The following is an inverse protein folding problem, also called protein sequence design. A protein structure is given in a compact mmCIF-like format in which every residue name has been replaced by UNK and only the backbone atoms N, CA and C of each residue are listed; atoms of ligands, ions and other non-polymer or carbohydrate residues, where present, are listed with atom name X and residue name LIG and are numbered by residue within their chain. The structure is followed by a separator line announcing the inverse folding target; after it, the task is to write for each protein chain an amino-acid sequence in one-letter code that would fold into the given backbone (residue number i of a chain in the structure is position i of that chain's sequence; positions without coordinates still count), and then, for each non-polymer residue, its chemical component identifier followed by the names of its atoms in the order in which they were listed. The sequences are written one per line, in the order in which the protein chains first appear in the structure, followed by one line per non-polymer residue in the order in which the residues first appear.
data_IF_424977551447
#
_entry.id   IF_424977551447
#
_cell.length_a   1.000
_cell.length_b   1.000
_cell.length_c   1.000
_cell.angle_alpha   90.00
_cell.angle_beta   90.00
_cell.angle_gamma   90.00
#
_symmetry.space_group_name_H-M   'P 1'
#
loop_
_entity.id
_entity.type
_entity.pdbx_description
1 polymer ?
#
# COMPACT_ATOMS: atom_id res chain seq x y z
N UNK A 1 -12.45 -2.60 -22.68
CA UNK A 1 -12.21 -1.93 -22.74
C UNK A 1 -10.53 -1.72 -21.36
N UNK A 2 -9.20 -1.74 -21.25
CA UNK A 2 -8.35 -1.79 -20.42
C UNK A 2 -7.92 -0.37 -20.18
N UNK A 3 -7.02 0.15 -18.99
CA UNK A 3 -7.03 1.78 -18.81
C UNK A 3 -5.41 1.31 -18.19
N UNK A 4 -4.51 3.07 -18.22
CA UNK A 4 -3.41 2.30 -17.70
C UNK A 4 -2.85 2.37 -16.18
N UNK A 5 -4.02 3.20 -15.97
CA UNK A 5 -4.07 3.30 -14.16
C UNK A 5 -5.44 3.34 -14.10
N UNK A 6 -6.05 2.98 -13.06
CA UNK A 6 -6.97 2.56 -12.33
C UNK A 6 -7.11 3.04 -10.93
N UNK A 7 -8.24 3.61 -10.37
CA UNK A 7 -8.50 3.80 -9.04
C UNK A 7 -9.61 3.41 -8.36
N UNK A 8 -9.02 2.03 -7.34
CA UNK A 8 -9.98 1.07 -6.72
C UNK A 8 -10.80 2.19 -5.22
N UNK A 9 -12.01 2.58 -5.58
CA UNK A 9 -12.55 2.82 -4.29
C UNK A 9 -13.46 2.57 -3.67
N UNK A 10 -13.72 1.36 -4.54
CA UNK A 10 -15.30 0.78 -4.36
C UNK A 10 -15.69 0.00 -3.07
N UNK A 11 -14.23 -0.09 -2.51
CA UNK A 11 -14.79 -0.62 -0.46
C UNK A 11 -15.51 -1.99 -1.17
N UNK A 12 -14.66 -3.00 -2.05
CA UNK A 12 -15.22 -4.29 -1.79
C UNK A 12 -13.90 -5.41 -2.61
N UNK A 13 -14.22 -6.37 -2.14
CA UNK A 13 -13.39 -7.60 -3.18
C UNK A 13 -14.01 -7.57 -4.48
N UNK A 14 -15.20 -7.58 -4.83
CA UNK A 14 -15.58 -7.30 -6.57
C UNK A 14 -15.14 -6.75 -7.01
N UNK A 15 -14.63 -5.27 -6.58
CA UNK A 15 -14.38 -4.14 -6.88
C UNK A 15 -13.10 -4.50 -7.30
N UNK A 16 -12.11 -4.84 -6.05
CA UNK A 16 -10.85 -4.81 -6.74
C UNK A 16 -10.70 -6.01 -7.66
N UNK A 17 -11.11 -6.65 -7.67
CA UNK A 17 -11.09 -8.37 -8.94
C UNK A 17 -11.60 -7.39 -10.12
N UNK A 18 -12.61 -6.30 -10.43
CA UNK A 18 -13.10 -5.64 -11.62
C UNK A 18 -11.89 -4.23 -11.87
N UNK A 19 -11.23 -3.94 -10.77
CA UNK A 19 -10.48 -2.70 -10.77
C UNK A 19 -8.78 -3.46 -11.67
N UNK A 20 -8.43 -4.53 -11.40
CA UNK A 20 -7.63 -5.54 -11.40
C UNK A 20 -7.60 -5.95 -13.07
N UNK A 21 -8.94 -5.86 -13.34
CA UNK A 21 -9.08 -7.32 -14.57
C UNK A 21 -9.32 -5.47 -15.79
N UNK A 22 -8.98 -4.59 -15.39
CA UNK A 22 -9.50 -3.36 -16.16
C UNK A 22 -7.93 -2.40 -16.41
N UNK A 23 -7.28 -2.84 -15.17
CA UNK A 23 -5.85 -2.19 -15.50
C UNK A 23 -5.29 -2.71 -16.33
N UNK A 24 -3.92 -1.97 -16.59
CA UNK A 24 -2.38 -1.80 -17.41
C UNK A 24 -1.45 -1.76 -16.60
N UNK A 25 -1.17 -1.14 -15.90
CA UNK A 25 0.03 -0.83 -15.68
C UNK A 25 -0.10 -0.37 -14.25
N UNK A 26 -0.97 0.32 -13.23
CA UNK A 26 -1.39 0.84 -12.29
C UNK A 26 -2.48 0.91 -11.34
N UNK A 27 -3.09 -0.33 -10.69
CA UNK A 27 -4.53 -0.08 -9.74
C UNK A 27 -3.85 0.54 -8.28
N UNK A 28 -4.17 1.57 -8.01
CA UNK A 28 -4.44 2.57 -7.30
C UNK A 28 -5.62 2.29 -5.99
N UNK A 29 -5.10 1.81 -5.08
CA UNK A 29 -6.28 1.84 -3.90
C UNK A 29 -6.04 2.53 -2.79
N UNK A 30 -7.53 3.04 -2.72
CA UNK A 30 -7.77 4.36 -1.80
C UNK A 30 -8.94 3.77 0.03
N UNK A 31 -9.79 2.63 -0.70
CA UNK A 31 -10.65 2.52 0.04
C UNK A 31 -10.41 0.90 0.51
N UNK A 32 -10.57 0.37 1.73
CA UNK A 32 -10.74 -0.93 1.86
C UNK A 32 -11.49 -1.52 2.55
N UNK A 33 -12.04 -2.71 2.51
CA UNK A 33 -13.35 -3.62 3.07
C UNK A 33 -13.01 -4.17 4.40
N UNK A 34 -11.81 -4.52 4.65
CA UNK A 34 -11.18 -5.58 5.88
C UNK A 34 -11.97 -6.80 5.69
N UNK A 35 -11.83 -7.29 4.39
CA UNK A 35 -12.04 -8.69 4.19
C UNK A 35 -10.90 -9.26 3.13
N UNK A 36 -11.13 -10.28 3.18
CA UNK A 36 -10.01 -11.05 2.59
C UNK A 36 -9.95 -10.61 0.98
N UNK A 37 -9.10 -10.79 0.28
CA UNK A 37 -9.13 -11.13 -1.31
C UNK A 37 -7.92 -11.19 -2.32
N UNK A 38 -7.98 -12.08 -3.03
CA UNK A 38 -6.27 -12.36 -3.54
C UNK A 38 -5.52 -13.32 -2.41
N UNK A 39 -6.15 -14.28 -1.31
CA UNK A 39 -5.33 -14.45 -0.51
C UNK A 39 -5.03 -13.88 0.60
N UNK A 40 -4.77 -11.78 0.71
CA UNK A 40 -4.41 -11.25 1.11
C UNK A 40 -5.39 -10.61 2.27
N UNK A 41 -5.26 -11.05 3.38
CA UNK A 41 -6.15 -10.17 4.68
C UNK A 41 -6.11 -9.41 5.10
N UNK A 42 -4.95 -8.66 5.37
CA UNK A 42 -3.97 -7.07 5.62
C UNK A 42 -4.54 -5.83 4.50
N UNK A 43 -5.51 -6.32 3.45
CA UNK A 43 -5.24 -4.97 2.49
C UNK A 43 -5.40 -3.87 3.51
N UNK A 44 -6.36 -3.68 4.20
CA UNK A 44 -6.55 -2.58 5.28
C UNK A 44 -5.12 -1.90 5.45
N UNK A 45 -4.60 -2.23 6.07
CA UNK A 45 -3.36 -1.77 7.00
C UNK A 45 -2.59 -1.90 5.71
N UNK A 46 -2.17 -2.48 4.29
CA UNK A 46 -1.74 -1.99 3.04
C UNK A 46 -1.67 -0.57 2.85
N UNK A 47 -3.26 -0.27 3.42
CA UNK A 47 -3.51 0.97 2.36
C UNK A 47 -3.06 2.21 3.87
N UNK A 48 -3.67 1.45 4.87
CA UNK A 48 -2.83 2.90 5.99
C UNK A 48 -1.49 2.93 6.28
N UNK A 49 -0.69 2.08 5.87
CA UNK A 49 1.00 2.28 5.60
C UNK A 49 0.80 2.77 4.06
N UNK A 50 0.45 2.85 3.41
CA UNK A 50 0.76 3.45 1.71
C UNK A 50 1.64 2.90 1.10
N UNK A 51 1.66 0.94 1.25
CA UNK A 51 2.36 0.22 0.43
C UNK A 51 2.01 0.38 -0.90
N UNK A 52 2.90 -0.22 -1.55
CA UNK A 52 2.77 -0.20 -2.79
C UNK A 52 3.18 -2.22 -3.01
N UNK A 53 2.78 -3.21 -3.80
CA UNK A 53 2.97 -3.89 -4.14
C UNK A 53 3.59 -4.43 -5.57
N UNK A 54 5.00 -4.47 -6.10
CA UNK A 54 5.43 -4.85 -7.14
C UNK A 54 5.57 -6.20 -7.58
N UNK A 55 5.90 -6.35 -8.70
CA UNK A 55 7.05 -7.73 -9.55
C UNK A 55 8.92 -7.22 -9.21
N UNK A 56 9.23 -8.00 -8.56
CA UNK A 56 10.90 -8.15 -8.34
C UNK A 56 11.19 -7.98 -10.02
N UNK A 57 11.93 -6.65 -10.26
CA UNK A 57 12.98 -6.38 -11.26
C UNK A 57 13.78 -5.34 -9.98
N UNK A 58 15.41 -4.95 -10.92
CA UNK A 58 16.61 -5.00 -10.22
C UNK A 58 15.94 -3.36 -10.42
N UNK A 59 15.28 -2.74 -11.35
CA UNK A 59 14.74 -1.10 -11.12
C UNK A 59 13.81 -1.18 -10.02
N UNK A 60 13.41 -2.03 -9.30
CA UNK A 60 12.29 -1.67 -8.24
C UNK A 60 12.96 -1.57 -6.79
N UNK A 61 13.95 -2.10 -7.03
CA UNK A 61 14.89 -1.80 -5.70
C UNK A 61 15.25 -0.06 -5.70
N UNK A 62 14.85 0.72 -6.69
CA UNK A 62 15.06 2.28 -6.55
C UNK A 62 13.24 3.04 -6.36
N UNK A 63 12.55 1.77 -6.26
CA UNK A 63 11.08 2.18 -5.87
C UNK A 63 11.21 3.81 -5.18
N UNK A 64 10.16 4.92 -5.35
CA UNK A 64 9.65 5.68 -4.41
C UNK A 64 8.63 6.78 -4.87
N UNK A 65 8.28 7.35 -3.81
CA UNK A 65 6.86 8.06 -4.43
C UNK A 65 6.85 9.03 -5.09
N UNK A 66 5.83 9.37 -5.73
CA UNK A 66 5.79 10.55 -6.90
C UNK A 66 5.60 12.05 -5.60
N UNK A 67 6.79 12.99 -6.34
CA UNK A 67 6.91 14.06 -4.96
C UNK A 67 7.70 13.51 -3.76
N UNK A 68 8.05 12.81 -3.51
CA UNK A 68 9.19 12.56 -2.33
C UNK A 68 10.15 13.60 -2.72
N UNK A 69 9.89 14.85 -2.68
CA UNK A 69 10.92 15.80 -3.07
C UNK A 69 12.28 16.13 -1.88
N UNK A 70 12.47 15.47 -0.78
CA UNK A 70 13.52 15.28 0.27
C UNK A 70 14.23 14.53 -0.80
N UNK A 71 15.60 15.01 -1.39
CA UNK A 71 16.70 14.12 -1.16
C UNK A 71 16.18 12.59 -1.56
N UNK A 72 16.27 12.04 -2.84
CA UNK A 72 16.43 11.25 -3.56
C UNK A 72 16.63 9.65 -2.46
N UNK A 73 15.58 8.76 -1.80
CA UNK A 73 15.65 8.42 -0.71
C UNK A 73 16.11 6.57 -0.95
N UNK A 74 17.65 6.72 -0.85
CA UNK A 74 18.20 5.50 -0.78
C UNK A 74 17.21 3.75 -0.05
N UNK A 75 17.22 3.01 -0.74
CA UNK A 75 16.49 1.75 -0.29
C UNK A 75 17.40 1.06 -0.35
N UNK A 76 18.02 0.87 1.28
CA UNK A 76 19.44 0.03 1.77
C UNK A 76 18.75 -0.93 2.54
N UNK A 77 17.89 -1.02 3.31
CA UNK A 77 17.99 -2.06 3.92
C UNK A 77 16.49 -3.06 3.33
N UNK A 78 16.84 -4.00 3.07
CA UNK A 78 16.03 -5.18 2.18
C UNK A 78 16.05 -6.38 2.91
N UNK A 79 14.53 -6.81 3.37
CA UNK A 79 13.95 -8.02 4.10
C UNK A 79 13.94 -8.74 2.71
N UNK A 80 14.48 -10.29 3.20
CA UNK A 80 14.17 -11.03 1.98
C UNK A 80 13.93 -12.16 2.87
N UNK A 81 12.17 -12.89 2.46
CA UNK A 81 12.24 -14.03 3.08
C UNK A 81 12.87 -15.49 2.24
N UNK A 82 13.13 -16.21 3.12
CA UNK A 82 13.93 -17.72 2.73
C UNK A 82 13.11 -18.07 2.02
N UNK A 83 11.90 -17.99 1.46
CA UNK A 83 11.39 -18.37 0.37
C UNK A 83 12.08 -18.00 -1.01
N UNK A 84 12.07 -17.24 -1.18
CA UNK A 84 13.14 -16.05 -1.90
C UNK A 84 14.48 -16.82 -2.62
N UNK A 85 14.66 -17.07 -4.25
CA UNK A 85 15.63 -17.53 -4.94
C UNK A 85 16.69 -16.97 -4.57
N UNK A 86 18.16 -17.77 -4.37
CA UNK A 86 19.29 -17.56 -3.83
C UNK A 86 20.01 -16.20 -5.06
N UNK A 87 19.49 -16.72 -6.14
CA UNK A 87 19.71 -15.97 -7.42
C UNK A 87 19.05 -14.47 -7.15
N UNK A 88 17.61 -14.41 -6.63
CA UNK A 88 17.34 -13.17 -6.43
C UNK A 88 18.20 -12.33 -5.40
N UNK A 89 18.04 -13.16 -4.27
CA UNK A 89 19.15 -12.56 -2.91
C UNK A 89 20.67 -11.76 -3.27
N UNK A 90 21.42 -12.50 -4.52
CA UNK A 90 22.76 -12.41 -4.44
C UNK A 90 22.41 -11.06 -5.76
N UNK A 91 21.29 -10.91 -6.35
CA UNK A 91 21.30 -9.89 -7.48
C UNK A 91 21.08 -8.94 -6.25
N UNK A 92 20.30 -8.81 -5.68
CA UNK A 92 19.85 -7.93 -4.53
C UNK A 92 21.22 -7.05 -3.99
N UNK A 93 22.56 -7.92 -3.45
CA UNK A 93 23.53 -8.35 -2.80
C UNK A 93 24.74 -7.59 -3.64
N UNK A 94 24.62 -7.40 -4.90
CA UNK A 94 25.33 -6.91 -5.80
C UNK A 94 25.24 -5.58 -5.87
N UNK A 95 24.08 -4.61 -5.63
CA UNK A 95 23.19 -3.84 -5.92
C UNK A 95 23.97 -2.62 -4.81
N UNK A 96 24.60 -3.64 -3.59
CA UNK A 96 25.53 -3.09 -2.77
C UNK A 96 24.65 -2.60 -1.34
N UNK A 97 23.32 -3.19 -1.77
CA UNK A 97 22.03 -2.97 -0.32
C UNK A 97 22.45 -3.87 0.65
N UNK A 98 21.93 -3.55 2.01
CA UNK A 98 22.01 -4.30 2.86
C UNK A 98 20.25 -5.18 3.05
N UNK A 99 21.39 -6.97 2.50
CA UNK A 99 20.50 -7.77 2.42
C UNK A 99 20.11 -8.22 3.45
N UNK A 100 18.80 -8.61 4.28
CA UNK A 100 18.80 -9.40 5.40
C UNK A 100 18.05 -10.22 5.10
N UNK A 101 18.27 -11.47 5.10
CA UNK A 101 17.72 -13.05 4.62
C UNK A 101 17.30 -13.99 6.20
N UNK A 102 15.82 -13.37 6.56
CA UNK A 102 14.96 -14.13 8.00
C UNK A 102 14.17 -14.37 8.00
N UNK A 103 13.22 -15.27 8.30
CA UNK A 103 11.68 -15.49 8.86
C UNK A 103 11.65 -14.23 9.31
N UNK A 104 10.45 -14.05 8.98
CA UNK A 104 9.32 -12.69 9.68
C UNK A 104 9.91 -12.52 10.90
N UNK A 105 9.14 -13.84 11.63
CA UNK A 105 9.18 -13.81 13.59
C UNK A 105 10.29 -13.05 14.04
N UNK A 106 11.69 -13.97 13.59
CA UNK A 106 12.77 -13.00 13.45
C UNK A 106 13.08 -11.22 13.40
N UNK A 107 12.63 -10.71 12.45
CA UNK A 107 12.57 -9.66 11.73
C UNK A 107 11.97 -8.46 12.47
N UNK A 108 11.16 -9.28 13.02
CA UNK A 108 10.28 -8.50 14.18
C UNK A 108 11.04 -7.99 15.15
N UNK A 109 12.21 -8.88 15.48
CA UNK A 109 12.92 -8.90 16.83
C UNK A 109 14.05 -7.46 16.49
N UNK A 110 14.48 -7.64 15.40
CA UNK A 110 15.70 -6.61 14.60
C UNK A 110 14.93 -5.32 14.74
N UNK A 111 13.63 -5.06 13.92
CA UNK A 111 12.62 -3.99 13.81
C UNK A 111 12.34 -3.36 15.30
N UNK A 112 11.68 -3.94 16.23
CA UNK A 112 11.55 -3.67 17.80
C UNK A 112 12.94 -2.89 18.09
N UNK A 113 13.68 -3.95 18.54
CA UNK A 113 15.48 -3.16 18.63
C UNK A 113 15.92 -1.79 18.05
N UNK A 114 15.77 -2.13 16.92
CA UNK A 114 15.49 -0.72 16.20
C UNK A 114 15.19 0.52 16.61
N UNK A 115 13.79 0.17 16.39
CA UNK A 115 12.63 1.53 17.21
C UNK A 115 13.08 2.14 18.47
N UNK A 116 14.01 1.30 19.40
CA UNK A 116 14.31 1.12 20.32
C UNK A 116 15.09 2.23 20.92
N UNK A 117 16.57 1.76 19.85
CA UNK A 117 17.72 2.34 19.59
C UNK A 117 17.53 3.67 19.21
N UNK A 118 16.80 3.76 17.78
CA UNK A 118 15.89 4.94 17.75
C UNK A 118 15.62 6.54 18.35
N UNK A 119 14.87 5.78 19.26
CA UNK A 119 14.30 6.46 20.20
C UNK A 119 15.00 6.35 21.65
N UNK A 120 15.94 6.27 21.68
CA UNK A 120 17.26 6.37 22.68
C UNK A 120 18.15 7.78 22.25
N UNK A 121 17.99 7.61 20.64
CA UNK A 121 18.82 9.13 19.94
C UNK A 121 20.27 7.89 19.61
N UNK A 122 20.36 6.90 19.87
CA UNK A 122 21.27 5.83 19.45
C UNK A 122 21.11 4.82 18.64
N UNK A 123 22.07 5.08 17.50
CA UNK A 123 21.87 4.39 16.14
C UNK A 123 22.69 3.44 16.18
N UNK A 124 22.96 2.48 17.02
CA UNK A 124 24.32 1.25 16.98
C UNK A 124 24.34 0.64 16.13
N UNK A 125 23.01 -0.02 15.38
CA UNK A 125 23.12 -0.84 14.09
C UNK A 125 23.62 -0.27 13.34
N UNK A 126 24.90 -0.53 12.38
CA UNK A 126 25.26 -0.01 11.16
C UNK A 126 24.41 -0.38 9.86
N UNK A 127 23.18 -1.18 10.03
CA UNK A 127 22.10 -1.19 9.16
C UNK A 127 21.30 0.51 9.29
N UNK A 128 21.00 0.67 10.10
CA UNK A 128 19.89 1.82 10.67
C UNK A 128 20.90 2.78 10.21
N UNK A 129 22.59 3.01 9.57
CA UNK A 129 23.15 4.37 9.63
C UNK A 129 22.57 5.21 8.18
N UNK A 130 21.67 4.37 7.31
CA UNK A 130 22.07 4.35 5.69
C UNK A 130 20.10 4.82 5.91
N UNK A 131 19.15 4.40 6.67
CA UNK A 131 17.66 4.54 6.77
C UNK A 131 16.96 5.14 7.68
N UNK A 132 15.91 6.64 7.41
CA UNK A 132 15.70 7.84 7.80
C UNK A 132 14.29 6.54 8.80
N UNK A 133 14.32 5.96 8.69
CA UNK A 133 13.35 5.11 9.28
C UNK A 133 13.36 3.66 10.32
N UNK A 134 13.48 2.98 11.72
CA UNK A 134 14.00 1.97 12.13
C UNK A 134 13.37 0.86 11.60
N UNK A 135 13.19 0.94 10.01
CA UNK A 135 12.38 -0.51 9.47
C UNK A 135 13.26 -0.61 8.31
N UNK A 136 12.48 -1.82 7.99
CA UNK A 136 13.24 -1.93 6.23
C UNK A 136 12.49 -1.44 5.46
N UNK A 137 12.97 -0.86 4.21
CA UNK A 137 12.90 0.04 3.10
C UNK A 137 12.07 -0.77 2.08
N UNK A 138 12.34 -1.90 1.75
CA UNK A 138 11.85 -2.70 0.71
C UNK A 138 11.83 -4.25 1.65
N UNK A 139 10.71 -5.04 1.16
CA UNK A 139 10.47 -6.21 1.37
C UNK A 139 10.36 -7.08 0.29
N UNK A 140 11.34 -8.31 -0.37
CA UNK A 140 11.06 -9.21 -1.19
C UNK A 140 10.69 -10.23 -0.45
N UNK A 141 9.35 -10.60 -1.24
CA UNK A 141 8.85 -12.24 -1.01
C UNK A 141 8.66 -13.07 -2.09
N UNK A 142 8.62 -14.57 -1.99
CA UNK A 142 8.36 -15.39 -2.98
C UNK A 142 6.82 -15.78 -3.10
N UNK A 143 5.78 -15.25 -2.13
CA UNK A 143 4.64 -16.39 -2.15
C UNK A 143 3.35 -14.94 -1.52
N UNK A 144 2.60 -15.20 -2.16
CA UNK A 144 1.42 -13.73 -1.54
C UNK A 144 1.33 -14.07 -0.11
N UNK A 145 1.25 -15.55 0.47
CA UNK A 145 0.70 -15.99 1.89
C UNK A 145 1.91 -15.05 2.93
N UNK A 146 2.69 -14.62 2.30
CA UNK A 146 4.13 -13.66 3.49
C UNK A 146 3.43 -12.46 3.53
N UNK A 147 3.29 -11.77 2.36
CA UNK A 147 2.74 -10.34 2.30
C UNK A 147 2.12 -9.81 3.71
N UNK A 148 1.20 -10.65 4.50
CA UNK A 148 0.48 -10.34 5.06
C UNK A 148 1.12 -10.24 6.56
N UNK A 149 2.18 -10.65 6.53
CA UNK A 149 3.35 -10.98 7.70
C UNK A 149 3.94 -10.18 7.28
N UNK A 150 4.72 -9.49 6.71
CA UNK A 150 5.25 -8.07 5.85
C UNK A 150 4.32 -7.11 7.18
N UNK A 151 3.04 -6.62 6.44
CA UNK A 151 2.15 -6.10 6.99
C UNK A 151 2.01 -5.79 8.43
N UNK A 152 1.29 -6.98 8.92
CA UNK A 152 1.13 -7.24 10.28
C UNK A 152 1.87 -8.55 11.05
N UNK A 153 2.77 -8.53 11.27
CA UNK A 153 3.60 -10.04 11.64
C UNK A 153 3.09 -10.10 13.18
N UNK A 154 2.89 -9.26 13.97
CA UNK A 154 2.08 -9.71 15.20
C UNK A 154 1.07 -9.09 15.59
N UNK A 155 0.00 -10.47 15.95
CA UNK A 155 -1.44 -10.34 16.04
C UNK A 155 -1.59 -8.72 17.39
N UNK A 156 -2.44 -8.50 16.89
CA UNK A 156 -3.58 -7.12 18.13
C UNK A 156 -2.30 -6.11 18.18
N UNK A 157 -1.11 -6.05 17.06
CA UNK A 157 -0.42 -5.03 17.43
C UNK A 157 -0.51 -3.88 15.70
N UNK A 158 -0.46 -2.80 15.68
CA UNK A 158 -0.34 -1.80 14.93
C UNK A 158 1.17 -2.03 14.52
N UNK A 159 1.52 -2.91 14.43
CA UNK A 159 3.02 -3.05 13.46
C UNK A 159 3.47 -3.39 12.57
N UNK A 160 4.60 -3.21 11.33
CA UNK A 160 4.78 -3.79 10.80
C UNK A 160 6.65 -3.51 10.62
N UNK A 161 7.05 -4.47 10.04
CA UNK A 161 8.60 -4.55 9.78
C UNK A 161 9.13 -3.68 8.31
N UNK A 162 7.92 -3.09 7.50
CA UNK A 162 8.34 -2.28 6.68
C UNK A 162 7.67 -0.74 6.62
N UNK A 163 8.74 -0.35 6.78
CA UNK A 163 8.70 1.74 6.80
C UNK A 163 7.33 1.50 6.10
N UNK A 164 6.18 3.02 6.46
CA UNK A 164 5.90 3.49 5.94
C UNK A 164 5.62 3.73 4.46
N UNK A 165 4.91 3.92 3.43
CA UNK A 165 5.48 4.02 2.19
C UNK A 165 6.69 2.80 1.32
N UNK A 166 7.27 2.24 2.26
CA UNK A 166 7.86 1.03 1.42
C UNK A 166 7.10 0.20 0.53
N UNK A 167 7.45 -0.79 -0.41
CA UNK A 167 7.17 -1.64 -1.47
C UNK A 167 7.58 -3.01 -0.89
N UNK A 168 6.68 -3.75 -0.82
CA UNK A 168 6.76 -5.40 -1.19
C UNK A 168 6.93 -5.57 -2.76
N UNK A 169 8.23 -6.49 -2.96
CA UNK A 169 8.67 -6.91 -4.39
C UNK A 169 8.25 -8.33 -4.46
N UNK A 170 7.45 -9.14 -5.36
CA UNK A 170 7.13 -10.13 -5.25
C UNK A 170 8.37 -10.82 -6.51
N UNK A 171 8.98 -12.13 -5.87
CA UNK A 171 9.43 -12.88 -6.11
C UNK A 171 9.25 -14.52 -6.65
N UNK A 172 8.43 -14.79 -7.00
CA UNK A 172 8.18 -16.29 -6.81
C UNK A 172 9.44 -16.96 -7.32
N UNK A 173 9.27 -18.39 -7.31
CA UNK A 173 10.18 -19.22 -8.53
C UNK A 173 9.84 -18.84 -9.88
N UNK A 174 10.73 -19.19 -10.44
CA UNK A 174 10.67 -19.23 -12.36
C UNK A 174 9.64 -20.18 -13.01
N UNK A 175 9.84 -21.74 -12.27
CA UNK A 175 9.00 -22.80 -11.83
C UNK A 175 7.49 -23.02 -11.15
N UNK A 176 6.62 -22.07 -11.99
CA UNK A 176 5.40 -22.23 -11.09
C UNK A 176 4.82 -23.92 -11.55
N UNK A 177 4.76 -24.57 -10.39
CA UNK A 177 4.22 -25.83 -10.29
C UNK A 177 2.86 -25.32 -10.27
N UNK A 178 2.04 -26.29 -11.31
CA UNK A 178 0.86 -25.58 -11.08
C UNK A 178 0.30 -25.58 -9.64
N UNK A 179 -0.02 -24.54 -9.17
CA UNK A 179 -0.16 -24.79 -7.37
C UNK A 179 -1.90 -24.87 -7.12
N UNK A 180 -2.53 -25.50 -6.17
CA UNK A 180 -4.11 -25.40 -6.31
C UNK A 180 -4.88 -24.31 -5.62
N UNK A 181 -3.92 -22.81 -5.77
CA UNK A 181 -4.30 -22.10 -5.23
C UNK A 181 -5.38 -21.76 -5.88
N UNK A 182 -6.73 -20.66 -5.07
CA UNK A 182 -7.57 -20.14 -5.69
C UNK A 182 -7.66 -19.48 -6.92
N UNK A 183 -8.85 -19.60 -7.66
CA UNK A 183 -8.82 -18.41 -8.84
C UNK A 183 -8.23 -16.86 -8.65
N UNK A 184 -8.86 -16.54 -7.41
CA UNK A 184 -8.19 -15.25 -7.36
C UNK A 184 -6.94 -15.01 -6.87
N UNK A 185 -6.45 -15.99 -5.76
CA UNK A 185 -4.88 -15.65 -5.66
C UNK A 185 -3.63 -15.74 -6.91
N UNK A 186 -4.35 -17.03 -8.34
CA UNK A 186 -4.27 -17.11 -9.23
C UNK A 186 -3.96 -15.59 -10.25
N UNK A 187 -4.84 -14.81 -10.73
CA UNK A 187 -4.78 -13.39 -10.82
C UNK A 187 -4.13 -12.73 -10.47
N UNK A 188 -4.12 -12.48 -9.02
CA UNK A 188 -2.99 -11.55 -8.53
C UNK A 188 -1.79 -11.96 -8.66
N UNK A 189 -1.36 -13.50 -8.35
CA UNK A 189 -0.14 -13.76 -9.21
C UNK A 189 0.15 -13.30 -10.71
N UNK A 190 -0.64 -13.77 -11.71
CA UNK A 190 -0.78 -13.58 -13.35
C UNK A 190 -0.35 -12.39 -13.00
N UNK A 191 -1.18 -11.21 -12.44
CA UNK A 191 -1.05 -9.45 -12.96
C UNK A 191 -0.02 -8.96 -12.17
N UNK A 192 0.53 -9.43 -11.33
CA UNK A 192 2.29 -8.77 -10.82
C UNK A 192 3.17 -9.60 -11.76
N UNK A 193 2.92 -10.79 -12.43
CA UNK A 193 4.45 -11.02 -12.91
C UNK A 193 4.37 -10.97 -14.42
N UNK A 194 2.80 -11.51 -14.85
CA UNK A 194 3.17 -11.36 -16.36
C UNK A 194 2.44 -10.19 -17.00
N UNK A 195 1.63 -9.28 -16.61
CA UNK A 195 1.10 -8.47 -16.70
C UNK A 195 2.07 -6.94 -16.21
N UNK A 196 2.76 -7.39 -15.13
CA UNK A 196 3.35 -6.11 -14.47
C UNK A 196 2.82 -5.08 -13.60
N UNK A 197 1.38 -5.61 -13.34
CA UNK A 197 0.10 -4.21 -12.78
C UNK A 197 0.96 -4.32 -11.70
N UNK A 198 1.10 -2.73 -11.07
CA UNK A 198 1.92 -2.45 -10.00
C UNK A 198 0.75 -2.45 -9.10
N UNK A 199 0.53 -2.49 -7.04
CA UNK A 199 -0.78 -2.29 -7.27
C UNK A 199 0.23 -1.18 -5.60
N UNK A 200 -0.54 0.00 -5.75
CA UNK A 200 -0.37 1.23 -5.37
C UNK A 200 -1.68 1.55 -4.09
N UNK A 201 -0.93 2.16 -2.75
CA UNK A 201 -2.29 2.63 -2.10
C UNK A 201 -1.44 4.21 -1.55
N UNK A 202 -2.39 5.12 -1.60
CA UNK A 202 -2.50 6.03 -0.35
C UNK A 202 -3.61 5.91 0.38
N UNK A 203 -3.23 6.96 1.82
CA UNK A 203 -4.70 7.16 2.69
C UNK A 203 -5.08 8.66 1.92
N UNK A 204 -5.76 9.31 2.85
CA UNK A 204 -6.59 10.54 2.71
C UNK A 204 -5.52 11.31 2.73
N UNK A 205 -5.31 12.63 1.63
CA UNK A 205 -4.63 13.41 1.33
C UNK A 205 -3.87 14.14 2.56
N UNK A 206 -3.28 15.52 2.04
CA UNK A 206 -2.45 16.14 2.86
C UNK A 206 -4.10 17.26 3.18
N UNK A 207 -4.30 17.23 4.20
CA UNK A 207 -5.81 18.58 4.44
C UNK A 207 -5.46 19.91 4.11
N UNK A 208 -3.93 20.22 4.71
CA UNK A 208 -2.96 21.58 4.69
C UNK A 208 -2.88 21.85 2.97
N UNK A 209 -2.32 20.73 1.87
CA UNK A 209 -2.15 21.16 0.16
C UNK A 209 -3.89 21.55 -0.16
N UNK A 210 -4.94 20.70 0.16
CA UNK A 210 -5.70 20.83 -0.23
C UNK A 210 -6.60 22.26 -0.38
N UNK A 211 -6.27 22.54 1.17
CA UNK A 211 -6.58 23.47 1.85
C UNK A 211 -5.94 24.79 1.29
N UNK A 212 -4.79 24.57 0.99
CA UNK A 212 -3.95 26.09 -0.21
C UNK A 212 -4.28 25.50 -1.36
N UNK A 213 -5.01 24.38 -2.10
CA UNK A 213 -4.71 24.51 -3.72
C UNK A 213 -6.73 24.98 -4.01
N UNK A 214 -7.65 25.20 -2.91
CA UNK A 214 -8.96 25.15 -2.58
C UNK A 214 -8.75 26.90 -2.67
N UNK A 215 -8.48 27.19 -1.68
CA UNK A 215 -8.02 28.77 -1.18
C UNK A 215 -7.55 29.60 -2.22
N UNK A 216 -6.42 28.79 -3.32
CA UNK A 216 -5.94 29.61 -4.28
C UNK A 216 -6.37 29.37 -5.28
N UNK A 217 -7.64 28.49 -5.47
CA UNK A 217 -8.45 28.39 -7.02
C UNK A 217 -9.78 28.47 -6.11
N UNK A 218 -10.26 30.04 -5.93
CA UNK A 218 -12.20 30.32 -5.66
C UNK A 218 -13.07 29.56 -6.67
N UNK A 219 -12.78 30.24 -8.00
CA UNK A 219 -13.61 29.87 -9.38
C UNK A 219 -13.84 28.04 -8.95
N UNK A 220 -12.64 27.35 -9.37
CA UNK A 220 -12.98 25.91 -8.73
C UNK A 220 -13.57 25.07 -7.39
N UNK A 221 -13.09 26.50 -6.28
CA UNK A 221 -14.06 26.25 -5.16
C UNK A 221 -15.44 26.33 -5.21
N UNK A 222 -15.83 27.47 -5.75
CA UNK A 222 -17.25 27.60 -6.25
C UNK A 222 -17.83 26.64 -6.56
N UNK A 223 -17.19 26.04 -8.08
CA UNK A 223 -17.44 25.13 -8.97
C UNK A 223 -17.76 23.94 -8.20
N UNK A 224 -16.82 23.08 -7.49
CA UNK A 224 -16.59 21.83 -7.06
C UNK A 224 -17.92 22.57 -5.55
N UNK A 225 -18.10 23.05 -4.22
CA UNK A 225 -19.17 23.41 -3.83
C UNK A 225 -20.56 23.50 -3.94
N UNK A 226 -20.84 24.16 -5.52
CA UNK A 226 -21.75 23.87 -5.98
C UNK A 226 -22.57 22.70 -7.06
N UNK A 227 -21.44 21.84 -7.52
CA UNK A 227 -21.90 20.93 -7.78
C UNK A 227 -21.95 19.48 -7.59
N UNK A 228 -20.48 19.49 -6.33
CA UNK A 228 -20.49 17.99 -5.44
C UNK A 228 -21.41 18.14 -4.49
N UNK A 229 -21.72 19.00 -3.46
CA UNK A 229 -22.78 18.80 -2.90
C UNK A 229 -24.27 18.41 -3.84
N UNK A 230 -24.65 17.95 -3.55
CA UNK A 230 -25.93 17.08 -4.05
C UNK A 230 -26.96 17.33 -3.46
N UNK A 231 -26.93 17.04 -1.69
CA UNK A 231 -27.68 16.91 -0.97
C UNK A 231 -27.25 17.29 0.26
N UNK A 232 -28.00 18.36 0.87
CA UNK A 232 -28.10 18.79 2.47
C UNK A 232 -29.07 18.48 3.51
N UNK A 233 -28.91 17.71 4.52
CA UNK A 233 -30.03 17.35 5.37
C UNK A 233 -29.59 18.04 6.80
N UNK A 234 -30.64 18.02 7.79
CA UNK A 234 -30.36 18.23 9.15
C UNK A 234 -29.88 16.91 10.00
N UNK A 235 -29.13 16.85 11.12
CA UNK A 235 -28.59 16.01 12.14
C UNK A 235 -29.74 15.64 12.40
N UNK A 236 -31.02 15.47 12.69
CA UNK A 236 -31.97 15.02 13.17
C UNK A 236 -32.86 14.09 12.15
N UNK A 237 -32.40 14.07 11.03
CA UNK A 237 -32.39 13.74 9.58
C UNK A 237 -31.85 12.74 8.99
N UNK A 238 -30.90 12.43 9.53
CA UNK A 238 -29.38 11.50 9.37
C UNK A 238 -29.31 10.19 8.81
N UNK A 239 -30.12 9.40 9.27
CA UNK A 239 -31.59 8.10 8.79
C UNK A 239 -31.56 8.64 6.88
N UNK A 240 -32.36 9.40 6.39
CA UNK A 240 -32.50 9.81 5.50
C UNK A 240 -31.13 10.20 4.95
N UNK A 241 -30.33 10.81 5.17
CA UNK A 241 -29.36 11.36 5.15
C UNK A 241 -28.13 10.09 4.21
N UNK A 242 -28.33 8.82 5.15
CA UNK A 242 -27.42 7.71 5.23
C UNK A 242 -28.02 7.05 3.66
N UNK A 243 -29.45 7.14 3.74
CA UNK A 243 -30.35 6.51 2.65
C UNK A 243 -30.10 7.21 1.47
N UNK A 244 -30.01 8.28 1.19
CA UNK A 244 -29.54 9.28 0.43
C UNK A 244 -28.30 9.18 -0.70
N UNK A 245 -27.56 9.01 0.72
CA UNK A 245 -25.92 8.80 0.03
C UNK A 245 -25.98 7.29 -0.23
N UNK A 246 -26.69 6.34 -0.02
CA UNK A 246 -26.58 5.28 -0.60
C UNK A 246 -27.09 5.08 -1.91
N UNK A 247 -27.73 5.79 -2.33
CA UNK A 247 -28.28 6.20 -3.54
C UNK A 247 -27.41 6.52 -4.80
N UNK A 248 -27.98 6.09 -6.02
CA UNK A 248 -26.69 6.07 -7.35
C UNK A 248 -26.69 7.85 -7.99
N UNK A 249 -28.04 8.54 -7.70
CA UNK A 249 -28.03 9.96 -8.45
C UNK A 249 -27.52 10.76 -7.37
N UNK A 250 -26.72 10.44 -6.12
CA UNK A 250 -26.07 11.25 -4.96
C UNK A 250 -24.39 11.29 -4.71
N UNK A 251 -24.03 12.13 -5.22
CA UNK A 251 -22.77 12.40 -5.60
C UNK A 251 -22.21 12.52 -3.68
N UNK A 252 -22.62 13.67 -3.20
CA UNK A 252 -22.58 14.05 -1.57
C UNK A 252 -23.65 14.64 -0.86
N UNK A 253 -23.97 13.59 -0.10
CA UNK A 253 -24.54 14.34 1.69
C UNK A 253 -23.80 14.96 2.50
N UNK A 254 -24.09 16.44 2.79
CA UNK A 254 -23.65 17.20 3.83
C UNK A 254 -24.94 17.54 4.94
N UNK A 255 -24.04 16.75 6.35
CA UNK A 255 -25.29 17.07 7.31
C UNK A 255 -25.33 18.29 8.19
N UNK A 256 -25.74 18.94 7.90
CA UNK A 256 -25.61 20.14 8.98
C UNK A 256 -26.12 20.10 10.29
N UNK A 257 -25.13 20.42 11.15
CA UNK A 257 -25.34 20.12 13.10
C UNK A 257 -25.56 21.04 13.62
N UNK A 258 -26.03 22.29 12.92
CA UNK A 258 -26.61 23.71 13.73
C UNK A 258 -27.59 23.06 14.87
N UNK A 259 -27.33 23.73 16.21
CA UNK A 259 -28.38 23.44 17.17
C UNK A 259 -28.99 24.32 17.55
#
# INVERSE_FOLDING_TARGET
QKFDIVFDTTGSPEGFLHAIKLCKNILHLKSTHGREVCGLRRMSDFVVEEFSLLRFEQKNLEFSWPGEIVDKRENSNIFVSPSVDESVVELIKDTGRNVIVLEVARAVDYVKQWIEQSRKGKVEDENLTKSPVPRFDLAVVSKIEEIDSIIRPVNNEEFSILRPRGAILYAPPLSIKEDKTSNEMNLLKKVLQEDNIQIWSTRCGNLSNSLEMLSSNEDVTKILGENMISKEVKLQDINDGFSLAASENVIKVTVDVEY
#
